data_IF_831422290376
#
_entry.id   IF_831422290376
#
_cell.length_a   1.000
_cell.length_b   1.000
_cell.length_c   1.000
_cell.angle_alpha   90.00
_cell.angle_beta   90.00
_cell.angle_gamma   90.00
#
_symmetry.space_group_name_H-M   'P 1'
#
loop_
_entity.id
_entity.type
_entity.pdbx_description
1 polymer ?
#
# COMPACT_ATOMS: atom_id res chain seq x y z
N UNK A 1 28.78 7.78 18.04
CA UNK A 1 27.48 6.77 17.53
C UNK A 1 27.53 7.72 15.86
N UNK A 2 27.76 6.24 15.37
CA UNK A 2 27.18 6.41 13.68
C UNK A 2 25.80 6.28 13.66
N UNK A 3 25.60 7.91 12.94
CA UNK A 3 24.02 7.43 12.62
C UNK A 3 23.57 6.21 11.83
N UNK A 4 22.78 5.50 12.54
CA UNK A 4 22.04 4.74 12.13
C UNK A 4 21.75 4.92 10.48
N UNK A 5 21.81 4.92 9.33
CA UNK A 5 20.90 5.29 8.07
C UNK A 5 19.97 4.35 8.32
N UNK A 6 18.85 4.91 8.15
CA UNK A 6 17.60 4.44 8.28
C UNK A 6 17.97 3.17 7.32
N UNK A 7 17.70 1.84 7.80
CA UNK A 7 17.70 0.46 6.80
C UNK A 7 16.51 0.20 6.12
N UNK A 8 16.47 1.05 4.96
CA UNK A 8 15.30 0.54 3.95
C UNK A 8 15.14 -0.68 3.67
N UNK A 9 14.09 -0.90 3.86
CA UNK A 9 14.32 -2.58 3.75
C UNK A 9 13.07 -3.10 2.72
N UNK A 10 13.26 -4.16 2.03
CA UNK A 10 12.36 -4.13 0.99
C UNK A 10 11.72 -5.23 0.97
N UNK A 11 10.45 -5.03 0.06
CA UNK A 11 9.21 -5.63 0.50
C UNK A 11 9.28 -7.70 0.39
N UNK A 12 8.91 -8.56 1.34
CA UNK A 12 9.42 -9.71 1.20
C UNK A 12 9.24 -10.27 -0.85
N UNK A 13 9.76 -11.09 -0.74
CA UNK A 13 10.69 -11.71 -2.27
C UNK A 13 10.73 -10.70 -3.33
N UNK A 14 11.34 -9.29 -2.72
CA UNK A 14 11.73 -8.01 -3.78
C UNK A 14 13.05 -8.81 -4.60
N UNK A 15 14.06 -9.55 -3.59
CA UNK A 15 15.44 -9.75 -3.75
C UNK A 15 15.50 -11.05 -4.93
N UNK A 16 14.15 -11.88 -4.59
CA UNK A 16 14.23 -13.13 -5.72
C UNK A 16 14.17 -12.49 -7.41
N UNK A 17 13.15 -11.07 -7.56
CA UNK A 17 13.47 -10.39 -8.50
C UNK A 17 14.55 -9.70 -9.10
N UNK A 18 15.40 -9.45 -8.22
CA UNK A 18 16.17 -8.16 -8.11
C UNK A 18 17.31 -9.38 -8.30
N UNK A 19 17.99 -10.15 -8.01
CA UNK A 19 18.93 -12.09 -8.14
C UNK A 19 18.87 -12.07 -9.40
N UNK A 20 17.76 -12.88 -10.03
CA UNK A 20 17.01 -12.77 -11.43
C UNK A 20 18.27 -11.87 -12.55
N UNK A 21 17.72 -10.44 -12.26
CA UNK A 21 18.56 -9.36 -12.97
C UNK A 21 20.04 -9.36 -12.72
N UNK A 22 20.25 -9.36 -11.15
CA UNK A 22 22.04 -9.65 -11.34
C UNK A 22 22.71 -10.68 -11.88
N UNK A 23 21.95 -12.03 -11.52
CA UNK A 23 22.50 -12.97 -12.64
C UNK A 23 22.98 -12.49 -13.79
N UNK A 24 21.88 -12.00 -14.56
CA UNK A 24 22.02 -11.76 -16.09
C UNK A 24 22.75 -10.59 -16.54
N UNK A 25 23.02 -9.81 -15.35
CA UNK A 25 24.02 -8.88 -15.56
C UNK A 25 25.75 -9.76 -15.28
N UNK A 26 26.10 -10.34 -14.53
CA UNK A 26 26.72 -10.64 -14.77
C UNK A 26 26.86 -11.58 -15.79
N UNK A 27 26.09 -12.55 -16.64
CA UNK A 27 26.52 -13.03 -17.63
C UNK A 27 26.36 -12.59 -19.06
N UNK A 28 26.13 -11.09 -18.72
CA UNK A 28 25.98 -10.28 -20.15
C UNK A 28 27.08 -9.66 -20.02
N UNK A 29 28.00 -9.30 -19.20
CA UNK A 29 29.53 -8.69 -19.22
C UNK A 29 29.95 -9.82 -19.89
N UNK A 30 30.21 -10.63 -20.12
CA UNK A 30 30.83 -11.53 -20.89
C UNK A 30 30.20 -11.72 -22.41
N UNK A 31 28.94 -11.67 -22.45
CA UNK A 31 28.66 -12.27 -24.21
C UNK A 31 28.22 -10.80 -24.41
N UNK A 32 28.10 -9.15 -23.64
CA UNK A 32 27.69 -7.72 -24.34
C UNK A 32 27.38 -7.04 -23.29
N UNK A 33 28.62 -6.28 -22.90
CA UNK A 33 29.02 -5.68 -21.50
C UNK A 33 27.94 -4.20 -21.45
N UNK A 34 27.21 -3.86 -22.65
CA UNK A 34 26.24 -2.85 -22.23
C UNK A 34 24.71 -3.49 -21.96
N UNK A 35 24.86 -4.68 -22.61
CA UNK A 35 23.26 -5.26 -21.31
C UNK A 35 23.91 -5.53 -20.46
N UNK A 36 24.55 -5.96 -19.71
CA UNK A 36 25.02 -5.99 -18.32
C UNK A 36 24.78 -4.64 -17.37
N UNK A 37 25.13 -3.40 -17.76
CA UNK A 37 24.33 -2.20 -17.37
C UNK A 37 23.05 -1.97 -17.39
N UNK A 38 22.49 -2.77 -18.44
CA UNK A 38 20.95 -2.62 -18.20
C UNK A 38 20.27 -3.72 -17.35
N UNK A 39 20.79 -4.43 -17.12
CA UNK A 39 20.42 -5.89 -16.10
C UNK A 39 20.76 -5.07 -14.98
N UNK A 40 21.81 -4.98 -14.77
CA UNK A 40 22.23 -4.01 -13.15
C UNK A 40 21.15 -3.10 -12.96
N UNK A 41 20.99 -1.66 -13.76
CA UNK A 41 20.27 -1.03 -13.45
C UNK A 41 18.39 -1.13 -13.24
N UNK A 42 17.86 -2.45 -14.34
CA UNK A 42 16.75 -3.20 -13.60
C UNK A 42 16.45 -3.91 -12.24
N UNK A 43 17.77 -4.42 -11.68
CA UNK A 43 17.76 -5.46 -10.81
C UNK A 43 17.67 -4.18 -9.53
N UNK A 44 18.36 -3.12 -9.75
CA UNK A 44 18.11 -1.56 -8.50
C UNK A 44 16.66 -1.34 -8.93
N UNK A 45 16.36 -1.04 -9.89
CA UNK A 45 14.81 -0.16 -9.93
C UNK A 45 14.17 -1.06 -9.32
N UNK A 46 14.02 -2.93 -9.52
CA UNK A 46 13.56 -3.74 -8.60
C UNK A 46 13.20 -3.51 -7.28
N UNK A 47 15.16 -3.50 -6.53
CA UNK A 47 14.60 -3.34 -4.94
C UNK A 47 13.92 -2.20 -4.63
N UNK A 48 14.27 -1.06 -5.81
CA UNK A 48 13.48 0.62 -5.45
C UNK A 48 12.36 0.36 -5.42
N UNK A 49 11.76 0.31 -6.61
CA UNK A 49 10.22 -0.46 -6.58
C UNK A 49 9.56 -0.73 -4.91
N UNK A 50 9.99 -1.85 -4.82
CA UNK A 50 10.21 -2.91 -3.57
C UNK A 50 10.57 -1.96 -1.99
N UNK A 51 10.90 -1.08 -2.35
CA UNK A 51 11.24 -0.44 -1.41
C UNK A 51 10.35 -0.61 -0.24
N UNK A 52 10.69 -0.36 1.19
CA UNK A 52 9.78 -0.07 2.35
C UNK A 52 10.59 0.47 3.47
N UNK A 53 10.60 2.14 3.15
CA UNK A 53 10.83 2.59 4.85
C UNK A 53 10.23 2.79 5.81
N UNK A 54 11.03 2.64 6.58
CA UNK A 54 10.84 2.83 8.32
C UNK A 54 9.40 3.89 8.13
N UNK A 55 8.63 3.74 9.43
CA UNK A 55 6.95 4.81 9.79
C UNK A 55 7.10 4.98 10.88
N UNK A 56 6.53 5.95 11.23
CA UNK A 56 6.19 6.48 13.03
C UNK A 56 4.73 6.45 12.84
N UNK A 57 3.88 5.96 13.00
CA UNK A 57 2.65 5.98 12.63
C UNK A 57 1.82 7.43 13.89
N UNK A 58 1.13 8.24 13.47
CA UNK A 58 0.31 9.27 14.36
C UNK A 58 -0.57 8.51 15.50
N UNK A 59 -0.30 8.52 16.76
CA UNK A 59 -1.11 8.51 17.96
C UNK A 59 -2.41 8.09 17.51
N UNK A 60 -3.22 8.46 17.61
CA UNK A 60 -4.32 8.80 16.33
C UNK A 60 -4.97 9.18 15.30
N UNK A 61 -6.31 8.79 14.92
CA UNK A 61 -6.36 9.10 13.69
C UNK A 61 -6.55 7.62 12.98
N UNK A 62 -7.78 7.69 11.80
CA UNK A 62 -7.12 6.45 10.43
C UNK A 62 -6.29 6.96 9.64
N UNK A 63 -5.19 6.22 9.01
CA UNK A 63 -4.05 6.40 8.21
C UNK A 63 -3.82 6.25 6.76
N UNK A 64 -3.42 6.78 6.48
CA UNK A 64 -3.55 6.47 4.49
C UNK A 64 -2.81 4.92 4.58
N UNK A 65 -3.84 4.22 3.58
CA UNK A 65 -2.82 2.91 3.51
C UNK A 65 -1.97 2.28 2.54
N UNK A 66 -1.85 3.11 1.52
CA UNK A 66 -0.99 3.54 0.80
C UNK A 66 0.02 4.70 0.26
N UNK A 67 1.33 5.08 0.03
CA UNK A 67 2.05 5.96 -0.40
C UNK A 67 1.42 6.57 -1.86
N UNK A 68 0.94 7.59 -2.38
CA UNK A 68 0.41 8.19 -3.92
C UNK A 68 -0.21 9.47 -3.42
N UNK A 69 -1.35 9.48 -4.81
CA UNK A 69 -2.20 10.62 -4.66
C UNK A 69 -4.15 10.24 -4.41
N UNK A 70 -4.82 10.53 -3.59
CA UNK A 70 -6.19 10.55 -3.55
C UNK A 70 -6.71 10.32 -4.77
N UNK A 71 -7.54 9.21 -4.77
CA UNK A 71 -8.05 9.43 -6.62
C UNK A 71 -9.32 9.19 -6.22
N UNK A 72 -9.99 8.59 -5.45
CA UNK A 72 -11.40 8.73 -4.99
C UNK A 72 -11.67 9.11 -3.69
N UNK A 73 -12.88 9.99 -3.64
CA UNK A 73 -13.54 10.00 -1.99
C UNK A 73 -14.60 9.78 -2.51
N UNK A 74 -15.61 9.11 -2.04
CA UNK A 74 -17.15 8.52 -2.40
C UNK A 74 -17.97 8.07 -1.66
N UNK A 75 -18.78 9.16 -1.41
CA UNK A 75 -20.10 7.75 -0.82
C UNK A 75 -21.00 6.63 -1.67
N UNK A 76 -20.78 5.60 -0.60
CA UNK A 76 -21.41 4.42 -1.22
C UNK A 76 -22.41 3.85 -0.54
N UNK A 77 -23.42 4.72 -0.33
CA UNK A 77 -24.71 4.46 0.49
C UNK A 77 -24.12 4.71 2.07
N UNK A 78 -23.92 4.55 3.04
CA UNK A 78 -23.64 4.64 4.34
C UNK A 78 -22.11 4.46 4.94
N UNK A 79 -21.52 4.19 4.19
CA UNK A 79 -20.25 3.68 3.93
C UNK A 79 -19.61 4.64 2.88
N UNK A 80 -18.19 5.63 3.23
CA UNK A 80 -17.04 6.31 3.34
C UNK A 80 -15.89 5.42 2.42
N UNK A 81 -15.53 6.11 1.38
CA UNK A 81 -14.74 5.32 0.69
C UNK A 81 -13.53 6.20 0.37
N UNK A 82 -12.22 6.40 0.61
CA UNK A 82 -11.06 7.15 0.45
C UNK A 82 -9.98 6.36 -0.32
N UNK A 83 -9.73 5.90 -2.02
CA UNK A 83 -9.31 5.65 -2.10
C UNK A 83 -7.60 6.30 -2.59
N UNK A 84 -7.08 5.49 -3.42
CA UNK A 84 -5.48 6.48 -3.32
C UNK A 84 -4.20 5.43 -4.52
N UNK A 85 -4.43 6.45 -5.20
CA UNK A 85 -3.79 5.60 -6.56
C UNK A 85 -1.57 5.68 -6.51
N UNK A 86 -1.37 4.54 -6.47
CA UNK A 86 0.19 4.45 -6.52
C UNK A 86 0.76 4.81 -7.32
N UNK A 87 1.78 5.45 -7.58
CA UNK A 87 2.72 5.62 -9.09
C UNK A 87 3.50 4.96 -8.56
N UNK A 88 4.35 4.55 -10.24
CA UNK A 88 5.37 3.51 -10.16
C UNK A 88 6.58 3.62 -9.05
N UNK A 89 6.84 4.90 -8.68
CA UNK A 89 7.66 5.81 -7.72
C UNK A 89 7.36 5.76 -6.29
N UNK A 90 5.79 5.02 -6.17
CA UNK A 90 5.55 5.46 -4.79
C UNK A 90 5.81 3.63 -4.17
N UNK A 91 5.98 3.89 -2.67
CA UNK A 91 5.87 2.98 -1.69
C UNK A 91 4.86 2.09 -2.07
N UNK A 92 4.88 0.64 -3.02
CA UNK A 92 3.81 -0.35 -2.79
C UNK A 92 3.71 -1.21 -1.61
N UNK A 93 4.58 -1.32 -0.56
CA UNK A 93 4.08 -1.74 0.61
C UNK A 93 3.04 -0.71 1.48
N UNK A 94 1.72 -1.72 1.52
CA UNK A 94 0.74 -0.88 2.25
C UNK A 94 0.89 -1.47 3.70
N UNK A 95 0.31 -0.20 4.46
CA UNK A 95 -0.12 -0.05 5.63
C UNK A 95 -1.49 0.07 6.54
N UNK A 96 -2.07 -0.94 7.64
CA UNK A 96 -2.85 -0.76 8.53
C UNK A 96 -3.25 0.44 8.69
N UNK A 97 -4.52 1.10 8.10
CA UNK A 97 -5.22 2.67 8.20
C UNK A 97 -5.37 2.47 10.19
N UNK A 98 -5.61 1.47 11.00
CA UNK A 98 -5.82 1.68 12.28
C UNK A 98 -5.65 0.33 12.90
N UNK A 99 -5.68 0.66 14.05
CA UNK A 99 -5.80 -0.84 14.94
C UNK A 99 -6.72 -1.53 15.01
N UNK A 100 -7.30 -3.30 15.17
CA UNK A 100 -8.46 -4.23 15.02
C UNK A 100 -7.81 -5.47 14.46
N UNK A 101 -8.71 -6.26 14.62
CA UNK A 101 -8.83 -7.24 14.09
C UNK A 101 -9.01 -7.89 12.94
N UNK A 102 -8.47 -8.67 12.03
CA UNK A 102 -8.62 -9.14 10.80
C UNK A 102 -9.71 -10.15 11.02
N UNK A 103 -10.76 -9.61 10.61
CA UNK A 103 -12.15 -11.04 10.29
C UNK A 103 -11.72 -11.90 9.01
N UNK A 104 -11.30 -11.53 8.20
CA UNK A 104 -11.04 -12.15 6.81
C UNK A 104 -9.92 -11.19 5.86
N UNK A 105 -9.79 -12.24 5.03
CA UNK A 105 -8.70 -11.76 3.99
C UNK A 105 -8.98 -12.52 2.30
N UNK A 106 -9.61 -12.00 1.13
CA UNK A 106 -10.55 -12.31 0.67
C UNK A 106 -10.08 -12.21 -0.79
N UNK A 107 -9.20 -13.07 -1.43
CA UNK A 107 -8.92 -12.95 -2.64
C UNK A 107 -10.28 -12.55 -3.82
N UNK A 108 -10.17 -11.79 -4.63
CA UNK A 108 -11.11 -11.80 -5.91
C UNK A 108 -10.43 -11.64 -6.81
N UNK A 109 -10.63 -12.67 -7.66
CA UNK A 109 -9.94 -12.96 -9.48
C UNK A 109 -10.74 -11.65 -10.41
N UNK A 110 -9.78 -10.75 -10.97
CA UNK A 110 -10.62 -9.61 -11.62
C UNK A 110 -10.00 -9.39 -12.92
N UNK A 111 -10.60 -8.11 -13.52
CA UNK A 111 -9.95 -8.16 -15.17
C UNK A 111 -8.36 -7.30 -14.42
N UNK A 112 -8.26 -6.38 -15.45
CA UNK A 112 -6.60 -5.61 -15.68
C UNK A 112 -6.43 -4.54 -16.41
N UNK A 113 -7.38 -3.12 -15.80
CA UNK A 113 -8.00 -1.78 -16.24
C UNK A 113 -6.72 -0.79 -15.73
N UNK A 114 -6.46 0.04 -16.18
CA UNK A 114 -5.95 0.87 -15.52
C UNK A 114 -5.99 0.87 -14.28
N UNK A 115 -5.25 1.64 -13.14
CA UNK A 115 -5.97 1.66 -11.64
C UNK A 115 -6.32 3.09 -11.75
N UNK A 116 -6.14 4.17 -12.51
CA UNK A 116 -7.07 5.43 -12.63
C UNK A 116 -8.04 5.15 -13.08
N UNK A 117 -8.66 3.94 -14.01
CA UNK A 117 -9.85 4.16 -14.47
C UNK A 117 -11.23 3.96 -13.54
N UNK A 118 -11.91 4.41 -14.03
CA UNK A 118 -13.55 4.45 -13.31
C UNK A 118 -13.84 2.32 -13.17
N UNK A 119 -13.50 1.65 -14.37
CA UNK A 119 -13.31 0.46 -14.32
C UNK A 119 -12.50 -0.47 -13.38
N UNK A 120 -11.02 -0.07 -12.49
CA UNK A 120 -10.35 -0.44 -12.11
C UNK A 120 -11.09 -1.43 -10.44
N UNK A 121 -12.63 -0.88 -10.34
CA UNK A 121 -13.38 -1.54 -9.55
C UNK A 121 -13.97 -2.67 -10.27
N UNK A 122 -13.12 -3.04 -11.08
CA UNK A 122 -13.77 -4.43 -12.03
C UNK A 122 -12.28 -5.49 -11.64
N UNK A 123 -11.27 -4.73 -11.02
CA UNK A 123 -9.92 -5.30 -11.08
C UNK A 123 -9.43 -6.14 -10.06
N UNK A 124 -8.62 -7.27 -10.25
CA UNK A 124 -8.04 -8.05 -9.32
C UNK A 124 -8.02 -7.19 -8.28
N UNK A 125 -8.88 -8.48 -6.79
CA UNK A 125 -8.17 -7.24 -5.66
C UNK A 125 -7.90 -8.68 -4.42
N UNK A 126 -7.42 -8.20 -3.27
CA UNK A 126 -7.81 -8.98 -2.17
C UNK A 126 -7.95 -7.91 -1.35
N UNK A 127 -9.34 -7.92 -0.58
CA UNK A 127 -9.86 -7.49 0.29
C UNK A 127 -9.37 -8.16 2.31
N UNK A 128 -8.83 -7.54 2.71
CA UNK A 128 -8.67 -6.93 4.26
C UNK A 128 -9.77 -6.55 5.00
N UNK A 129 -10.83 -7.68 5.78
CA UNK A 129 -11.93 -7.22 6.28
C UNK A 129 -11.63 -7.05 7.81
N UNK A 130 -11.47 -5.66 8.62
CA UNK A 130 -11.16 -5.71 10.15
C UNK A 130 -12.48 -5.25 10.98
N UNK A 131 -13.92 -5.66 9.89
CA UNK A 131 -14.85 -4.95 10.76
C UNK A 131 -15.65 -3.68 10.83
N UNK A 132 -14.59 -3.28 11.69
CA UNK A 132 -14.77 -1.91 11.62
C UNK A 132 -14.48 -0.54 10.48
N UNK A 133 -13.56 -1.16 9.38
CA UNK A 133 -12.94 -0.52 8.45
C UNK A 133 -12.52 -2.01 7.52
N UNK A 134 -12.78 -1.63 6.32
CA UNK A 134 -11.79 -2.54 4.99
C UNK A 134 -11.22 -2.09 4.22
N UNK A 135 -9.56 -2.87 3.89
CA UNK A 135 -8.77 -2.33 3.08
C UNK A 135 -9.30 -3.26 1.58
N UNK A 136 -9.08 -2.28 0.27
CA UNK A 136 -8.66 -3.34 -0.87
C UNK A 136 -7.77 -2.80 -1.56
N UNK A 137 -6.78 -3.95 -1.38
CA UNK A 137 -5.23 -4.14 -2.06
C UNK A 137 -6.26 -3.82 -3.41
N UNK A 138 -6.11 -3.11 -4.69
CA UNK A 138 -6.61 -3.74 -6.05
C UNK A 138 -5.06 -3.38 -7.14
N UNK A 139 -5.04 -4.36 -7.81
CA UNK A 139 -4.10 -4.77 -9.00
C UNK A 139 -4.29 -2.92 -9.98
N UNK A 140 -3.06 -3.06 -10.66
CA UNK A 140 -3.13 -1.97 -11.75
C UNK A 140 -3.33 -3.02 -13.24
N UNK A 141 -3.27 -2.53 -14.32
CA UNK A 141 -3.03 -3.59 -15.68
C UNK A 141 -1.53 -4.50 -15.48
N UNK A 142 -0.66 -3.55 -15.26
CA UNK A 142 0.24 -4.17 -15.32
C UNK A 142 1.34 -5.11 -14.05
N UNK A 143 0.38 -4.81 -13.13
CA UNK A 143 0.48 -5.80 -12.06
C UNK A 143 -0.25 -6.80 -11.50
N UNK A 144 0.36 -7.85 -11.28
CA UNK A 144 -0.48 -8.84 -11.44
C UNK A 144 -0.24 -9.92 -10.52
N UNK A 145 -0.07 -9.34 -8.96
CA UNK A 145 0.26 -10.08 -7.60
C UNK A 145 -0.08 -9.23 -6.65
N UNK A 146 -0.96 -9.43 -5.81
CA UNK A 146 -1.18 -9.16 -4.51
C UNK A 146 -0.61 -10.03 -3.32
N UNK A 147 0.31 -9.32 -2.52
CA UNK A 147 0.71 -10.20 -1.42
C UNK A 147 0.45 -9.57 -0.04
N UNK A 148 -0.88 -9.81 0.33
CA UNK A 148 -1.16 -10.25 1.41
C UNK A 148 0.17 -10.91 2.89
N UNK A 149 0.07 -9.84 3.65
CA UNK A 149 1.00 -10.28 4.77
C UNK A 149 -0.18 -10.76 6.38
N UNK A 150 -1.09 -10.35 6.22
CA UNK A 150 -1.88 -11.34 7.21
C UNK A 150 -3.01 -11.81 6.85
N UNK A 151 -3.53 -12.47 8.15
CA UNK A 151 -4.91 -13.77 7.68
C UNK A 151 -5.71 -12.99 8.60
N UNK A 152 -6.97 -13.59 8.55
CA UNK A 152 -8.20 -13.96 9.72
C UNK A 152 -7.30 -14.38 10.65
N UNK A 153 -7.56 -13.14 12.11
CA UNK A 153 -7.55 -13.78 13.31
C UNK A 153 -5.94 -12.63 13.66
N UNK A 154 -5.31 -12.40 12.80
CA UNK A 154 -4.30 -11.36 13.06
C UNK A 154 -4.87 -10.13 13.68
N UNK A 155 -3.87 -9.81 15.00
CA UNK A 155 -4.23 -8.36 15.75
C UNK A 155 -3.47 -7.57 14.59
N UNK A 156 -4.00 -6.44 14.17
CA UNK A 156 -3.48 -4.91 13.52
C UNK A 156 -2.91 -3.69 14.40
N UNK A 157 -1.85 -3.57 14.38
CA UNK A 157 -1.03 -2.32 15.13
C UNK A 157 -1.13 -1.02 13.58
N UNK A 158 -1.83 0.13 14.26
CA UNK A 158 -2.24 1.38 13.20
C UNK A 158 -0.27 1.36 12.41
N UNK A 159 -0.48 1.70 11.09
CA UNK A 159 0.63 1.82 10.44
C UNK A 159 1.56 0.20 10.15
N UNK A 160 1.13 -0.84 10.44
CA UNK A 160 1.76 -2.25 10.64
C UNK A 160 1.86 -2.26 9.21
N UNK A 161 2.61 -3.19 8.64
CA UNK A 161 2.56 -3.85 7.34
C UNK A 161 1.49 -4.76 6.65
N UNK A 162 0.30 -4.28 5.72
CA UNK A 162 -0.63 -5.64 6.13
C UNK A 162 -0.15 -6.38 4.31
N UNK A 163 0.65 -5.81 3.66
CA UNK A 163 0.87 -6.58 2.31
C UNK A 163 1.64 -5.57 1.15
N UNK A 164 2.15 -6.00 0.17
CA UNK A 164 1.63 -5.11 -1.39
C UNK A 164 1.77 -5.55 -2.41
N UNK A 165 1.53 -4.55 -3.32
CA UNK A 165 1.03 -4.42 -4.26
C UNK A 165 1.84 -4.43 -5.47
N UNK A 166 2.56 -5.65 -6.47
CA UNK A 166 3.63 -5.06 -7.44
C UNK A 166 3.15 -4.63 -8.79
N UNK A 167 3.93 -2.98 -8.86
CA UNK A 167 3.48 -1.98 -10.23
C UNK A 167 2.66 -1.57 -10.63
N UNK A 168 2.23 -0.77 -9.83
CA UNK A 168 0.82 0.01 -10.46
C UNK A 168 -0.40 -0.21 -9.58
N UNK A 169 -0.70 0.58 -8.79
CA UNK A 169 -2.02 -0.40 -7.63
C UNK A 169 -3.07 1.27 -7.28
N UNK A 170 -4.37 0.41 -6.73
CA UNK A 170 -4.95 1.40 -5.80
C UNK A 170 -5.36 0.85 -4.90
N UNK A 171 -5.26 1.54 -3.14
CA UNK A 171 -5.88 1.16 -2.14
C UNK A 171 -6.62 1.76 -1.45
N UNK A 172 -8.23 1.37 -1.22
CA UNK A 172 -9.12 1.54 -0.96
C UNK A 172 -9.04 1.45 0.52
N UNK A 173 -9.33 2.35 1.14
CA UNK A 173 -9.86 2.03 2.62
C UNK A 173 -11.63 2.64 2.89
N UNK A 174 -12.68 1.45 3.00
CA UNK A 174 -13.50 1.81 3.75
C UNK A 174 -13.72 2.23 5.19
N UNK A 175 -13.89 3.50 5.19
CA UNK A 175 -13.96 4.40 6.63
C UNK A 175 -15.23 3.68 7.50
N UNK A 176 -14.61 3.68 8.87
CA UNK A 176 -15.93 3.14 10.00
C UNK A 176 -17.05 4.12 9.66
N UNK A 177 -18.47 3.34 9.73
CA UNK A 177 -19.92 4.32 9.59
C UNK A 177 -20.15 5.00 10.33
N UNK A 178 -18.93 5.62 11.52
CA UNK A 178 -19.81 6.48 12.13
C UNK A 178 -18.66 8.40 11.91
N UNK A 179 -18.07 8.13 10.30
CA UNK A 179 -16.91 9.03 9.75
C UNK A 179 -17.77 9.39 8.69
N UNK A 180 -18.25 10.48 7.98
CA UNK A 180 -18.73 10.59 6.92
C UNK A 180 -17.35 11.90 6.17
N UNK A 181 -17.63 12.59 5.18
CA UNK A 181 -17.66 13.29 4.52
C UNK A 181 -16.69 14.67 5.05
N UNK A 182 -17.17 15.26 6.10
CA UNK A 182 -17.22 16.49 6.96
C UNK A 182 -15.83 15.55 7.80
N UNK A 183 -15.37 14.45 8.35
CA UNK A 183 -14.48 13.87 8.71
C UNK A 183 -13.03 14.03 8.21
N UNK A 184 -13.26 13.81 6.71
CA UNK A 184 -11.76 13.48 6.46
C UNK A 184 -11.33 14.70 5.95
N UNK A 185 -9.94 14.57 6.50
CA UNK A 185 -8.85 15.93 6.73
C UNK A 185 -8.03 16.03 4.86
N UNK A 186 -8.59 14.99 3.68
CA UNK A 186 -7.47 14.87 2.53
C UNK A 186 -8.73 15.11 1.47
N UNK A 187 -8.27 15.82 0.63
CA UNK A 187 -9.13 16.13 -0.57
C UNK A 187 -8.74 15.16 -1.55
N UNK A 188 -9.13 14.98 -2.83
CA UNK A 188 -8.75 14.49 -4.36
C UNK A 188 -8.02 15.22 -4.78
N UNK A 189 -6.84 14.71 -4.98
CA UNK A 189 -5.86 14.86 -5.80
C UNK A 189 -4.31 15.21 -4.67
N UNK A 190 -4.99 15.25 -3.29
CA UNK A 190 -3.93 15.83 -2.33
C UNK A 190 -2.58 14.26 -2.28
N UNK A 191 -1.71 14.47 -2.18
CA UNK A 191 -0.40 13.54 -1.54
C UNK A 191 -0.18 12.80 0.05
N UNK A 192 -0.58 11.81 -0.66
CA UNK A 192 0.01 11.19 0.96
C UNK A 192 0.88 9.75 1.17
N UNK A 193 0.56 9.72 2.59
CA UNK A 193 2.12 8.96 2.83
C UNK A 193 1.50 7.74 3.99
N UNK A 194 1.64 6.08 3.33
CA UNK A 194 0.89 5.26 4.07
C UNK A 194 1.40 5.56 5.74
N UNK A 195 0.40 5.53 6.88
CA UNK A 195 1.21 5.08 8.17
C UNK A 195 1.50 6.62 8.68
N UNK A 196 1.22 7.74 8.01
CA UNK A 196 1.52 8.43 8.10
C UNK A 196 0.68 9.42 8.02
N UNK A 197 0.20 9.87 6.80
CA UNK A 197 -1.15 11.06 5.99
C UNK A 197 -2.47 10.53 7.33
N UNK A 198 -2.85 11.33 8.00
CA UNK A 198 -4.25 11.49 8.61
C UNK A 198 -5.49 11.41 7.29
N UNK A 199 -6.20 10.31 7.08
CA UNK A 199 -7.33 10.53 6.44
C UNK A 199 -8.58 11.21 7.52
N UNK A 200 -8.62 10.69 8.59
CA UNK A 200 -9.08 11.05 9.18
C UNK A 200 -8.39 11.43 10.63
N UNK A 201 -8.82 12.31 11.85
CA UNK A 201 -8.70 12.87 13.49
C UNK A 201 -9.27 12.28 13.85
N UNK A 202 -8.78 11.20 14.55
CA UNK A 202 -9.82 11.31 16.14
C UNK A 202 -9.44 11.90 17.02
N UNK A 203 -10.21 12.48 17.87
CA UNK A 203 -9.74 12.75 19.37
C UNK A 203 -9.00 11.49 20.30
N UNK A 204 -8.08 11.81 20.71
CA UNK A 204 -6.75 10.92 21.57
C UNK A 204 -8.59 10.44 22.45
N UNK A 205 -9.00 9.23 22.39
CA UNK A 205 -9.87 8.85 23.41
C UNK A 205 -10.11 9.44 24.52
N UNK A 206 -11.05 9.93 25.22
CA UNK A 206 -11.93 10.73 26.52
C UNK A 206 -11.60 9.96 27.40
N UNK A 207 -10.17 9.99 27.48
CA UNK A 207 -9.32 9.57 28.84
C UNK A 207 -9.87 10.94 30.08
N UNK A 208 -11.15 11.21 30.10
CA UNK A 208 -11.49 11.14 31.92
C UNK A 208 -12.98 11.62 31.49
N UNK A 209 -14.10 10.69 31.31
CA UNK A 209 -15.46 10.50 31.63
C UNK A 209 -15.51 9.54 32.64
N UNK A 210 -15.15 9.17 33.48
CA UNK A 210 -16.05 8.61 35.07
C UNK A 210 -15.00 9.18 36.18
#
# INVERSE_FOLDING_TARGET
>A
MLPMLPTTAVAPGAWRYAAACFVAAVIAVIVFPPLAGVALALGIAVLWFHRDPGRNPPESGIVAPADGRVSVLREEGDELRVGIFMNVTDVHVNRAPASGTVQSVDHRPGAYKPAFSKDSDRNERVVIDCGDYQIALIAGWFARRIHPYVAGGDDLVRGQRIGHVSFGSRADVVLPPRYDREDVLVAVDETVTAGKTRLVATEAAESTRR
#
